data_IF_087333512818
#
_entry.id   IF_087333512818
#
_cell.length_a   1.000
_cell.length_b   1.000
_cell.length_c   1.000
_cell.angle_alpha   90.00
_cell.angle_beta   90.00
_cell.angle_gamma   90.00
#
_symmetry.space_group_name_H-M   'P 1'
#
loop_
_entity.id
_entity.type
_entity.pdbx_description
1 polymer ?
#
# COMPACT_ATOMS: atom_id res chain seq x y z
N UNK A 1 -2.63 10.47 7.67
CA UNK A 1 -1.42 10.91 6.52
C UNK A 1 -1.02 9.57 6.22
N UNK A 2 -0.20 8.06 7.34
CA UNK A 2 0.19 7.53 6.35
C UNK A 2 -0.58 6.80 5.66
N UNK A 3 -2.00 6.51 5.54
CA UNK A 3 -2.95 5.94 4.52
C UNK A 3 -2.74 6.56 3.50
N UNK A 4 -2.96 7.67 3.38
CA UNK A 4 -2.71 8.67 1.87
C UNK A 4 -1.47 8.35 1.71
N UNK A 5 -0.12 8.47 2.24
CA UNK A 5 1.01 7.85 1.77
C UNK A 5 1.28 6.75 0.73
N UNK A 6 0.71 5.99 1.79
CA UNK A 6 0.42 4.37 1.09
C UNK A 6 -0.19 4.07 0.06
N UNK A 7 -1.66 4.79 -0.50
CA UNK A 7 -1.84 4.90 -2.12
C UNK A 7 -1.28 5.98 -2.64
N UNK A 8 -0.93 6.84 -2.47
CA UNK A 8 0.02 7.92 -3.04
C UNK A 8 1.28 7.14 -3.72
N UNK A 9 1.69 6.58 -2.99
CA UNK A 9 3.07 5.75 -2.84
C UNK A 9 3.15 4.46 -4.41
N UNK A 10 1.95 4.14 -4.10
CA UNK A 10 1.26 2.75 -4.98
C UNK A 10 1.30 3.35 -6.33
N UNK A 11 0.36 4.05 -6.24
CA UNK A 11 0.05 5.02 -7.57
C UNK A 11 1.29 5.43 -8.16
N UNK A 12 2.23 6.40 -7.40
CA UNK A 12 3.22 6.59 -8.10
C UNK A 12 4.46 5.77 -8.73
N UNK A 13 4.36 4.33 -7.99
CA UNK A 13 4.60 3.41 -8.33
C UNK A 13 4.51 2.45 -9.55
N UNK A 14 2.81 2.94 -9.92
CA UNK A 14 2.56 2.30 -11.21
C UNK A 14 2.24 3.41 -12.22
N UNK A 15 2.65 5.10 -12.24
CA UNK A 15 3.08 5.80 -13.27
C UNK A 15 4.49 5.49 -13.37
N UNK A 16 5.24 4.63 -12.63
CA UNK A 16 6.58 4.41 -13.40
C UNK A 16 6.93 2.59 -14.15
N UNK A 17 5.97 2.25 -14.27
CA UNK A 17 5.85 1.06 -15.07
C UNK A 17 6.85 1.29 -16.18
N UNK A 18 7.39 0.08 -16.85
CA UNK A 18 7.46 -1.60 -16.47
C UNK A 18 8.37 -1.83 -14.92
N UNK A 19 9.00 -0.02 -14.35
CA UNK A 19 9.93 -0.63 -13.18
C UNK A 19 9.36 -1.22 -12.14
N UNK A 20 9.94 -2.71 -11.32
CA UNK A 20 9.70 -3.15 -9.96
C UNK A 20 10.25 -2.56 -8.83
N UNK A 21 9.77 -2.74 -7.60
CA UNK A 21 10.80 -2.51 -6.83
C UNK A 21 10.67 -3.70 -5.73
N UNK A 22 11.05 -3.44 -4.63
CA UNK A 22 12.17 -4.51 -4.14
C UNK A 22 10.80 -5.95 -3.44
N UNK A 23 10.81 -7.24 -3.53
CA UNK A 23 9.12 -7.95 -3.51
C UNK A 23 7.93 -7.25 -2.24
N UNK A 24 9.19 -7.17 -1.01
CA UNK A 24 8.38 -6.82 0.11
C UNK A 24 7.52 -5.62 -0.53
N UNK A 25 8.18 -4.51 -0.91
CA UNK A 25 7.62 -3.72 -1.67
C UNK A 25 6.08 -3.42 -2.01
N UNK A 26 6.84 -5.05 -3.44
CA UNK A 26 6.12 -5.35 -4.19
C UNK A 26 4.06 -5.89 -3.74
N UNK A 27 4.80 -6.35 -2.44
CA UNK A 27 3.47 -7.27 -2.13
C UNK A 27 2.85 -6.26 -1.22
N UNK A 28 2.69 -5.43 -0.58
CA UNK A 28 2.02 -4.36 -0.29
C UNK A 28 1.41 -3.75 -1.07
N UNK A 29 2.12 -3.37 -2.46
CA UNK A 29 1.47 -2.62 -3.52
C UNK A 29 0.37 -3.42 -4.08
N UNK A 30 0.30 -4.90 -4.56
CA UNK A 30 -0.08 -6.09 -4.66
C UNK A 30 -1.80 -5.85 -3.34
N UNK A 31 -1.24 -6.16 -2.51
CA UNK A 31 -2.44 -6.08 -0.95
C UNK A 31 -3.41 -4.56 -1.57
N UNK A 32 -2.80 -3.20 -1.41
CA UNK A 32 -3.63 -2.22 -1.89
C UNK A 32 -4.20 -2.08 -3.33
N UNK A 33 -3.93 -2.82 -4.04
CA UNK A 33 -4.52 -3.18 -5.30
C UNK A 33 -5.46 -3.92 -5.88
N UNK A 34 -5.45 -4.79 -4.54
CA UNK A 34 -6.76 -5.59 -4.14
C UNK A 34 -7.62 -5.01 -3.81
N UNK A 35 -7.34 -3.93 -2.79
CA UNK A 35 -8.30 -3.58 -1.97
C UNK A 35 -9.06 -1.98 -2.42
N UNK A 36 -8.31 -1.41 -3.25
CA UNK A 36 -8.65 0.23 -4.08
C UNK A 36 -7.39 0.06 -4.96
N UNK A 37 -8.36 -0.27 -6.21
CA UNK A 37 -8.25 0.03 -7.50
C UNK A 37 -7.32 1.03 -7.99
N UNK A 38 -6.38 1.17 -9.29
CA UNK A 38 -5.73 2.06 -9.76
C UNK A 38 -7.07 3.10 -9.81
N UNK A 39 -6.07 4.62 -9.73
CA UNK A 39 -6.88 5.82 -9.74
C UNK A 39 -6.33 6.18 -11.25
N UNK A 40 -7.90 6.06 -11.74
CA UNK A 40 -7.80 6.24 -13.40
C UNK A 40 -8.45 7.50 -13.67
N UNK A 41 -9.60 7.84 -13.20
CA UNK A 41 -10.57 9.09 -13.25
C UNK A 41 -10.94 9.36 -11.52
N UNK A 42 -10.92 10.95 -11.63
CA UNK A 42 -11.42 11.49 -10.03
C UNK A 42 -12.75 10.24 -9.95
N UNK A 43 -12.91 9.62 -8.60
CA UNK A 43 -13.67 9.40 -7.56
C UNK A 43 -14.05 9.78 -6.35
N UNK A 44 -14.99 9.33 -5.77
CA UNK A 44 -15.12 9.74 -4.40
C UNK A 44 -14.27 8.78 -3.74
N UNK A 45 -12.87 9.72 -2.94
CA UNK A 45 -11.82 9.23 -2.55
C UNK A 45 -11.65 8.70 -0.91
N UNK A 46 -13.21 9.26 -0.56
CA UNK A 46 -12.93 8.95 1.13
C UNK A 46 -13.38 6.77 1.55
N UNK A 47 -14.12 6.25 0.13
CA UNK A 47 -13.97 5.20 0.92
C UNK A 47 -12.51 4.36 0.35
N UNK A 48 -11.95 4.84 -0.54
CA UNK A 48 -10.56 3.98 -0.57
C UNK A 48 -9.36 4.70 0.74
N UNK A 49 -9.57 6.20 1.32
CA UNK A 49 -8.91 6.49 1.93
C UNK A 49 -9.53 5.61 3.22
N UNK A 50 -10.99 4.95 3.53
CA UNK A 50 -11.11 4.19 4.79
C UNK A 50 -10.00 2.83 4.60
N UNK A 51 -10.17 2.29 3.24
CA UNK A 51 -9.35 0.85 3.23
C UNK A 51 -7.89 1.27 3.33
N UNK A 52 -7.37 2.13 3.40
CA UNK A 52 -6.34 2.46 3.72
C UNK A 52 -5.72 2.70 4.98
N UNK A 53 -6.78 3.38 5.74
CA UNK A 53 -6.38 3.49 7.06
C UNK A 53 -6.75 1.93 7.93
N UNK A 54 -7.90 1.21 7.60
CA UNK A 54 -7.91 -0.15 8.21
C UNK A 54 -6.77 -0.85 7.66
N UNK A 55 -5.99 -1.01 6.71
CA UNK A 55 -4.70 -1.63 6.10
C UNK A 55 -3.31 -1.35 7.10
N UNK A 56 -3.63 -0.02 7.27
CA UNK A 56 -2.67 0.37 8.46
C UNK A 56 -2.88 0.12 9.74
N UNK A 57 -3.86 0.24 9.72
CA UNK A 57 -4.35 -0.01 11.90
C UNK A 57 -4.54 -1.31 11.99
N UNK A 58 -4.76 -2.12 10.57
CA UNK A 58 -4.95 -3.81 10.96
C UNK A 58 -3.51 -4.47 10.81
N UNK A 59 -2.80 -3.47 10.76
CA UNK A 59 -0.91 -4.36 10.48
C UNK A 59 -1.06 -4.88 9.10
N UNK A 60 -1.71 -5.11 8.33
CA UNK A 60 -2.37 -5.73 7.07
C UNK A 60 -0.85 -5.55 6.31
N UNK A 61 -0.48 -4.16 5.83
CA UNK A 61 0.60 -3.44 5.36
C UNK A 61 1.90 -4.06 5.81
N UNK A 62 1.82 -4.50 7.54
CA UNK A 62 2.93 -4.68 7.81
C UNK A 62 2.81 -6.42 7.74
N UNK A 63 2.14 -7.13 7.44
CA UNK A 63 2.23 -8.66 7.16
C UNK A 63 2.32 -8.80 5.65
N UNK A 64 1.63 -7.89 5.10
CA UNK A 64 1.75 -8.06 3.26
C UNK A 64 3.47 -8.25 3.55
N UNK A 65 4.18 -7.15 3.93
CA UNK A 65 6.18 -6.93 3.55
C UNK A 65 6.66 -7.93 4.34
N UNK A 66 5.48 -9.13 4.45
CA UNK A 66 6.32 -10.20 4.72
C UNK A 66 7.63 -10.31 6.22
N UNK A 67 7.02 -9.65 6.93
CA UNK A 67 7.41 -9.14 8.14
C UNK A 67 9.23 -9.10 7.85
N UNK A 68 9.55 -8.40 6.81
CA UNK A 68 10.76 -7.60 6.85
C UNK A 68 11.41 -7.38 8.32
N UNK A 69 13.00 -8.00 8.48
CA UNK A 69 13.08 -7.90 9.88
C UNK A 69 13.82 -6.30 10.28
N UNK A 70 12.66 -5.66 11.15
CA UNK A 70 12.88 -4.65 11.01
C UNK A 70 13.81 -3.95 12.70
N UNK A 71 14.90 -3.61 12.91
CA UNK A 71 15.46 -3.89 14.08
C UNK A 71 15.05 -3.05 14.79
N UNK A 72 14.80 -3.88 15.90
CA UNK A 72 13.47 -3.31 17.22
C UNK A 72 12.65 -3.84 17.17
N UNK A 73 11.77 -4.21 16.27
CA UNK A 73 10.58 -4.38 15.94
C UNK A 73 10.32 -6.27 16.47
N UNK A 74 9.58 -6.57 17.49
CA UNK A 74 9.18 -8.30 17.90
C UNK A 74 9.13 -8.22 16.74
N UNK A 75 8.48 -9.66 16.43
CA UNK A 75 8.05 -10.21 15.32
C UNK A 75 6.73 -10.94 15.59
#
# INVERSE_FOLDING_TARGET
VIGIELLAAAQGCDFQAPLVSSEALEAVRRLVRAEVPYLDNDRHFHPDMEKAIAMVRSGAAVKAAGAVKLPGIAS
#
